data_IF_313688401449
#
_entry.id   IF_313688401449
#
_cell.length_a   1.000
_cell.length_b   1.000
_cell.length_c   1.000
_cell.angle_alpha   90.00
_cell.angle_beta   90.00
_cell.angle_gamma   90.00
#
_symmetry.space_group_name_H-M   'P 1'
#
loop_
_entity.id
_entity.type
_entity.pdbx_description
1 polymer ?
#
# COMPACT_ATOMS: atom_id res chain seq x y z
N UNK A 1 -38.78 -24.36 13.78
CA UNK A 1 -38.18 -22.88 13.92
C UNK A 1 -36.89 -22.20 13.58
N UNK A 2 -36.63 -22.03 12.61
CA UNK A 2 -35.01 -21.16 11.71
C UNK A 2 -34.88 -19.69 12.20
N UNK A 3 -34.70 -19.59 13.08
CA UNK A 3 -34.00 -18.11 13.64
C UNK A 3 -32.88 -17.64 12.59
N UNK A 4 -32.96 -17.26 11.20
CA UNK A 4 -32.22 -16.25 10.34
C UNK A 4 -31.50 -15.70 10.91
N UNK A 5 -29.93 -15.69 11.32
CA UNK A 5 -29.34 -14.66 11.20
C UNK A 5 -28.93 -13.81 10.44
N UNK A 6 -29.68 -12.67 10.45
CA UNK A 6 -29.97 -11.46 9.85
C UNK A 6 -28.48 -10.25 10.47
N UNK A 7 -27.51 -10.88 9.38
CA UNK A 7 -26.39 -10.40 9.43
C UNK A 7 -26.81 -8.95 8.85
N UNK A 8 -26.73 -7.93 9.60
CA UNK A 8 -27.22 -6.61 9.40
C UNK A 8 -25.81 -5.79 8.52
N UNK A 9 -26.17 -5.84 7.56
CA UNK A 9 -24.98 -5.07 6.47
C UNK A 9 -25.25 -3.75 6.69
N UNK A 10 -24.13 -2.93 7.18
CA UNK A 10 -23.88 -1.91 7.27
C UNK A 10 -24.43 -1.11 6.08
N UNK A 11 -25.06 0.07 6.23
CA UNK A 11 -26.07 1.02 5.59
C UNK A 11 -24.44 2.26 4.56
N UNK A 12 -24.76 2.80 4.26
CA UNK A 12 -24.54 3.76 3.55
C UNK A 12 -23.61 4.61 4.08
N UNK A 13 -24.61 5.45 4.66
CA UNK A 13 -24.93 6.04 5.44
C UNK A 13 -24.27 5.87 6.98
N UNK A 14 -24.04 5.08 7.59
CA UNK A 14 -23.56 4.05 8.37
C UNK A 14 -21.95 3.93 8.48
N UNK A 15 -21.51 3.54 6.98
CA UNK A 15 -20.24 3.64 6.45
C UNK A 15 -19.38 5.00 6.61
N UNK A 16 -20.17 6.00 5.97
CA UNK A 16 -19.73 7.06 5.72
C UNK A 16 -19.62 7.79 7.24
N UNK A 17 -20.47 7.48 8.07
CA UNK A 17 -20.15 8.12 9.75
C UNK A 17 -18.43 7.82 10.03
N UNK A 18 -18.70 6.55 9.73
CA UNK A 18 -17.57 5.51 10.67
C UNK A 18 -16.35 6.04 9.90
N UNK A 19 -16.30 5.98 8.69
CA UNK A 19 -14.91 6.63 8.12
C UNK A 19 -14.89 7.95 7.88
N UNK A 20 -15.78 9.11 8.26
CA UNK A 20 -15.09 10.49 8.94
C UNK A 20 -14.53 10.44 10.50
N UNK A 21 -15.15 9.10 11.14
CA UNK A 21 -14.11 9.15 12.21
C UNK A 21 -12.76 8.90 12.23
N UNK A 22 -12.96 7.78 11.30
CA UNK A 22 -11.24 7.27 11.60
C UNK A 22 -10.36 8.13 10.54
N UNK A 23 -10.96 9.29 10.15
CA UNK A 23 -10.12 10.34 9.26
C UNK A 23 -10.15 11.49 10.41
N UNK A 24 -11.05 11.70 11.48
CA UNK A 24 -11.03 12.56 12.74
C UNK A 24 -9.87 11.80 13.65
N UNK A 25 -9.92 10.81 13.86
CA UNK A 25 -9.04 10.35 15.34
C UNK A 25 -7.73 9.64 14.74
N UNK A 26 -7.43 9.34 13.16
CA UNK A 26 -6.27 9.07 12.68
C UNK A 26 -5.12 10.23 12.02
N UNK A 27 -4.90 11.05 13.14
CA UNK A 27 -4.07 12.09 12.38
C UNK A 27 -2.99 11.72 13.27
N UNK A 28 -1.65 12.09 12.44
CA UNK A 28 0.23 12.22 12.62
C UNK A 28 0.39 13.58 13.79
N UNK A 29 1.37 13.12 14.47
CA UNK A 29 2.08 14.16 14.83
C UNK A 29 2.55 15.27 14.08
N UNK A 30 3.61 14.05 13.27
CA UNK A 30 4.79 14.26 12.04
C UNK A 30 4.44 13.38 11.38
N UNK A 31 4.77 13.58 10.20
CA UNK A 31 5.18 12.91 8.78
C UNK A 31 6.27 13.31 7.63
N UNK A 32 7.06 12.26 7.35
CA UNK A 32 8.17 12.01 6.73
C UNK A 32 8.35 11.25 5.74
N UNK A 33 8.85 11.85 4.58
CA UNK A 33 9.41 10.46 3.04
C UNK A 33 9.80 9.45 3.97
N UNK A 34 10.08 8.61 5.21
CA UNK A 34 10.68 7.59 6.04
C UNK A 34 9.57 6.77 6.08
N UNK A 35 8.82 7.75 7.28
CA UNK A 35 7.44 7.38 7.17
C UNK A 35 6.65 7.00 6.21
N UNK A 36 6.29 7.92 5.23
CA UNK A 36 5.55 7.35 3.75
C UNK A 36 6.75 5.95 3.19
N UNK A 37 7.38 5.58 3.20
CA UNK A 37 8.25 4.45 2.52
C UNK A 37 7.77 3.59 3.63
N UNK A 38 7.81 3.49 5.13
CA UNK A 38 7.20 2.31 6.03
C UNK A 38 5.72 1.88 5.60
N UNK A 39 4.76 2.82 6.01
CA UNK A 39 3.64 2.56 5.69
C UNK A 39 3.23 1.73 4.43
N UNK A 40 4.09 2.43 3.12
CA UNK A 40 3.53 1.60 1.79
C UNK A 40 4.00 0.46 2.24
N UNK A 41 5.45 0.07 2.55
CA UNK A 41 5.90 -1.14 2.90
C UNK A 41 4.99 -2.17 4.05
N UNK A 42 4.61 -1.30 4.78
CA UNK A 42 3.22 -2.00 5.49
C UNK A 42 2.10 -2.53 5.06
N UNK A 43 1.79 -1.77 4.40
CA UNK A 43 0.68 -2.18 3.14
C UNK A 43 0.77 -3.24 2.02
N UNK A 44 1.69 -3.15 2.04
CA UNK A 44 2.12 -4.15 0.91
C UNK A 44 2.50 -5.78 2.03
N UNK A 45 2.78 -5.60 2.97
CA UNK A 45 2.84 -6.54 3.69
C UNK A 45 1.85 -7.50 4.33
N UNK A 46 1.09 -6.54 4.27
CA UNK A 46 -0.70 -6.75 4.85
C UNK A 46 -1.45 -7.55 3.86
N UNK A 47 -1.30 -7.00 2.15
CA UNK A 47 -1.76 -6.93 1.25
C UNK A 47 -1.62 -8.55 0.64
N UNK A 48 -0.21 -8.88 0.90
CA UNK A 48 0.41 -10.06 0.73
C UNK A 48 0.20 -10.99 1.32
N UNK A 49 0.21 -11.33 2.92
CA UNK A 49 -0.68 -12.02 3.74
C UNK A 49 -2.05 -12.26 3.50
N UNK A 50 -3.03 -11.51 2.21
CA UNK A 50 -4.67 -11.70 2.28
C UNK A 50 -4.68 -13.03 1.69
N UNK A 51 -5.42 -13.19 1.98
CA UNK A 51 -7.10 -14.25 0.84
C UNK A 51 -6.98 -14.03 -0.41
N UNK A 52 -7.11 -12.45 -0.27
CA UNK A 52 -6.96 -11.75 -2.20
C UNK A 52 -5.98 -12.25 -2.58
N UNK A 53 -4.52 -12.17 -2.21
CA UNK A 53 -3.28 -12.07 -2.81
C UNK A 53 -3.08 -13.65 -3.34
N UNK A 54 -3.42 -14.19 -2.25
CA UNK A 54 -3.59 -15.94 -2.66
C UNK A 54 -4.30 -16.38 -3.34
N UNK A 55 -5.75 -15.71 -3.77
CA UNK A 55 -6.25 -16.27 -4.70
C UNK A 55 -5.66 -15.17 -6.19
N UNK A 56 -4.18 -14.85 -6.41
CA UNK A 56 -4.44 -14.29 -7.34
C UNK A 56 -4.55 -12.91 -7.56
N UNK A 57 -5.05 -12.25 -7.16
CA UNK A 57 -5.39 -10.71 -6.54
C UNK A 57 -4.27 -9.93 -6.77
N UNK A 58 -3.81 -8.94 -7.37
CA UNK A 58 -2.71 -7.65 -7.50
C UNK A 58 -3.25 -6.52 -6.49
N UNK A 59 -2.61 -5.91 -6.50
CA UNK A 59 -2.49 -4.13 -6.03
C UNK A 59 -1.83 -3.05 -6.35
N UNK A 60 -2.16 -2.13 -6.65
CA UNK A 60 -1.06 -0.43 -6.45
C UNK A 60 -1.27 0.01 -5.25
N UNK A 61 -0.23 0.78 -4.83
CA UNK A 61 0.00 1.76 -3.87
C UNK A 61 0.75 2.70 -4.10
N UNK A 62 0.51 4.02 -4.03
CA UNK A 62 0.93 5.35 -3.84
C UNK A 62 0.79 6.07 -2.72
N UNK A 63 1.42 7.04 -2.15
CA UNK A 63 1.62 7.70 -1.49
C UNK A 63 2.41 9.31 -1.85
N UNK A 64 1.72 9.76 -1.70
CA UNK A 64 2.25 11.37 -2.50
C UNK A 64 1.76 12.40 -1.24
N UNK A 65 2.43 13.61 -1.42
CA UNK A 65 2.14 14.99 -0.85
C UNK A 65 0.86 15.49 -1.61
N UNK A 66 0.26 16.24 -0.79
CA UNK A 66 -1.15 16.34 -1.43
C UNK A 66 -1.04 17.76 -2.30
N UNK A 67 0.13 18.44 -2.67
CA UNK A 67 0.91 18.86 -3.88
C UNK A 67 1.12 17.83 -5.13
N UNK A 68 1.38 16.71 -5.15
CA UNK A 68 1.73 15.97 -6.45
C UNK A 68 2.87 15.28 -6.43
N UNK A 69 3.48 15.08 -5.31
CA UNK A 69 4.87 14.85 -4.94
C UNK A 69 5.00 13.52 -4.91
N UNK A 70 5.41 12.48 -5.28
CA UNK A 70 5.41 10.91 -5.25
C UNK A 70 6.15 10.46 -3.88
N UNK A 71 5.90 10.12 -2.93
CA UNK A 71 7.08 9.38 -1.95
C UNK A 71 7.25 7.41 -1.79
N UNK A 72 6.34 6.76 -2.61
CA UNK A 72 6.32 6.08 -2.10
C UNK A 72 4.99 5.38 -3.05
N UNK A 73 5.58 4.08 -4.81
CA UNK A 73 4.76 4.21 -4.92
C UNK A 73 5.29 2.53 -5.73
N UNK A 74 4.33 1.25 -5.40
CA UNK A 74 4.26 -0.15 -5.57
C UNK A 74 3.05 -0.72 -6.09
N UNK A 75 3.80 -1.56 -7.04
CA UNK A 75 2.70 -2.76 -7.21
C UNK A 75 3.12 -4.33 -6.57
N UNK A 76 1.90 -4.87 -6.24
CA UNK A 76 1.76 -5.85 -5.62
C UNK A 76 1.40 -7.16 -6.30
N UNK A 77 1.73 -8.19 -7.11
CA UNK A 77 0.57 -9.18 -7.71
C UNK A 77 2.08 -9.11 -8.85
N UNK A 78 1.40 -10.29 -10.02
CA UNK A 78 2.42 -10.66 -10.87
C UNK A 78 1.79 -9.49 -12.17
N UNK A 79 2.22 -9.08 -12.92
CA UNK A 79 2.20 -8.08 -14.21
C UNK A 79 1.63 -8.92 -15.20
N UNK A 80 2.32 -10.17 -15.08
CA UNK A 80 1.84 -11.04 -16.36
C UNK A 80 1.98 -12.48 -15.87
N UNK A 81 1.37 -13.41 -16.05
CA UNK A 81 1.14 -14.81 -15.93
C UNK A 81 0.77 -15.72 -17.36
N UNK A 82 1.84 -16.80 -17.42
CA UNK A 82 2.12 -17.43 -18.62
C UNK A 82 0.69 -17.61 -19.58
N UNK A 83 -0.62 -17.84 -18.47
CA UNK A 83 -1.52 -17.88 -19.11
C UNK A 83 -2.59 -16.37 -19.43
N UNK A 84 -1.68 -15.37 -19.91
CA UNK A 84 -1.98 -14.52 -19.89
C UNK A 84 -3.10 -13.27 -18.95
N UNK A 85 -3.37 -13.66 -18.28
CA UNK A 85 -3.97 -12.97 -16.60
C UNK A 85 -3.14 -12.25 -16.21
N UNK A 86 -2.86 -10.50 -16.38
CA UNK A 86 -2.59 -10.27 -15.31
C UNK A 86 -3.22 -9.41 -14.40
N UNK A 87 -2.78 -9.95 -12.77
CA UNK A 87 -4.01 -9.05 -11.66
C UNK A 87 -3.80 -7.58 -11.79
N UNK A 88 -2.68 -6.70 -12.68
CA UNK A 88 -2.79 -5.79 -12.31
C UNK A 88 -2.92 -5.00 -13.59
N UNK A 89 -3.69 -4.42 -14.36
CA UNK A 89 -4.02 -3.30 -15.06
C UNK A 89 -3.12 -1.93 -15.21
N UNK A 90 -2.65 -1.80 -16.69
CA UNK A 90 -2.80 0.03 -16.37
C UNK A 90 -4.10 0.68 -15.91
N UNK A 91 -5.48 -0.24 -16.00
CA UNK A 91 -6.82 0.96 -15.62
C UNK A 91 -6.09 0.75 -14.05
N UNK A 92 -5.56 -0.17 -13.46
CA UNK A 92 -5.58 -0.06 -12.15
C UNK A 92 -4.82 1.29 -11.46
N UNK A 93 -3.87 2.05 -12.07
CA UNK A 93 -3.04 2.94 -11.94
C UNK A 93 -3.75 4.30 -12.04
N UNK A 94 -4.93 4.45 -13.46
CA UNK A 94 -5.66 5.27 -13.40
C UNK A 94 -7.37 5.68 -12.72
N UNK A 95 -7.35 4.21 -11.89
CA UNK A 95 -8.14 4.39 -11.02
C UNK A 95 -7.55 5.01 -9.68
N UNK A 96 -6.24 3.99 -9.15
CA UNK A 96 -5.79 4.96 -8.53
C UNK A 96 -5.47 6.52 -8.33
N UNK A 97 -4.90 6.87 -8.97
CA UNK A 97 -5.05 8.20 -9.43
C UNK A 97 -6.25 9.10 -9.24
N UNK A 98 -7.55 8.64 -9.87
CA UNK A 98 -8.54 9.18 -9.71
C UNK A 98 -9.32 8.96 -8.17
N UNK A 99 -9.20 8.38 -7.25
CA UNK A 99 -9.07 8.31 -5.99
C UNK A 99 -8.34 9.08 -5.28
N UNK A 100 -6.91 9.83 -5.76
CA UNK A 100 -6.03 10.22 -4.83
C UNK A 100 -6.79 12.06 -5.29
N UNK A 101 -7.36 11.82 -6.61
CA UNK A 101 -7.67 13.68 -6.95
C UNK A 101 -9.11 13.74 -6.06
N UNK A 102 -10.08 12.91 -5.89
CA UNK A 102 -10.99 12.58 -5.40
C UNK A 102 -10.81 13.55 -3.32
N UNK A 103 -9.90 12.89 -2.97
CA UNK A 103 -9.15 12.98 -2.03
C UNK A 103 -8.42 14.43 -1.42
N UNK A 104 -7.46 15.02 -2.78
CA UNK A 104 -7.33 16.08 -2.72
C UNK A 104 -8.29 17.30 -3.34
N UNK A 105 -9.40 17.26 -3.87
CA UNK A 105 -10.58 17.99 -4.38
C UNK A 105 -11.53 17.91 -2.98
N UNK A 106 -12.12 17.16 -1.94
CA UNK A 106 -12.54 16.73 -0.93
C UNK A 106 -12.47 17.18 0.37
N UNK A 107 -11.10 16.53 0.22
CA UNK A 107 -10.26 16.76 1.62
C UNK A 107 -10.55 14.99 2.84
N UNK A 108 -11.49 14.49 1.86
CA UNK A 108 -11.78 13.48 2.38
C UNK A 108 -11.78 11.91 1.81
N UNK A 109 -11.83 11.15 2.76
CA UNK A 109 -10.96 9.66 1.66
C UNK A 109 -12.42 9.01 1.11
N UNK A 110 -11.61 8.92 -0.52
CA UNK A 110 -12.22 8.45 -1.54
C UNK A 110 -13.39 7.45 -1.11
N UNK A 111 -13.66 6.73 -0.02
CA UNK A 111 -14.08 5.64 0.33
C UNK A 111 -15.27 6.24 1.54
N UNK A 112 -15.13 7.49 1.96
CA UNK A 112 -16.51 8.46 2.86
C UNK A 112 -17.00 9.01 1.37
N UNK A 113 -16.57 9.49 0.79
CA UNK A 113 -17.11 10.68 -0.80
C UNK A 113 -18.04 9.52 -1.53
N UNK A 114 -17.32 8.14 -1.59
CA UNK A 114 -18.34 7.20 -2.00
C UNK A 114 -20.01 6.24 -1.27
N UNK A 115 -19.38 6.56 -0.08
CA UNK A 115 -20.58 5.87 0.39
C UNK A 115 -21.64 7.53 0.81
N UNK A 116 -20.97 8.66 1.09
CA UNK A 116 -22.21 9.62 1.34
C UNK A 116 -23.04 9.90 -0.46
N UNK A 117 -22.37 9.81 -1.23
CA UNK A 117 -22.93 9.68 -2.77
C UNK A 117 -23.62 8.64 -2.63
N UNK A 118 -23.48 7.58 -2.35
CA UNK A 118 -24.38 6.05 -2.31
C UNK A 118 -25.73 6.61 -1.54
N UNK A 119 -25.53 7.17 0.10
CA UNK A 119 -26.36 7.02 0.84
C UNK A 119 -27.05 8.55 0.68
N UNK A 120 -26.50 9.08 -0.39
CA UNK A 120 -27.77 10.28 -1.01
C UNK A 120 -28.03 10.13 -1.79
N UNK A 121 -28.21 8.92 -2.81
CA UNK A 121 -28.74 8.44 -4.03
C UNK A 121 -28.23 8.95 -5.21
N UNK A 122 -27.21 10.03 -5.37
CA UNK A 122 -26.24 10.46 -6.21
C UNK A 122 -25.82 10.00 -7.19
N UNK A 123 -25.14 10.11 -8.15
CA UNK A 123 -24.34 10.11 -9.32
C UNK A 123 -22.85 11.15 -9.18
N UNK A 124 -21.50 10.45 -9.42
CA UNK A 124 -20.72 11.00 -9.39
C UNK A 124 -20.92 12.55 -10.69
N UNK A 125 -21.46 12.68 -11.33
CA UNK A 125 -21.78 13.43 -12.26
C UNK A 125 -22.87 14.62 -11.31
N UNK A 126 -23.69 14.18 -10.79
CA UNK A 126 -24.79 15.68 -10.01
C UNK A 126 -23.85 15.75 -8.88
N UNK A 127 -22.86 15.00 -8.33
CA UNK A 127 -21.54 15.89 -7.57
C UNK A 127 -20.40 16.62 -7.82
N UNK A 128 -20.49 17.32 -9.21
CA UNK A 128 -19.66 17.48 -9.78
C UNK A 128 -18.26 17.17 -9.85
N UNK A 129 -18.45 16.06 -9.89
CA UNK A 129 -17.31 15.02 -10.16
C UNK A 129 -16.75 14.75 -11.20
N UNK A 130 -16.34 15.41 -12.40
CA UNK A 130 -16.37 15.17 -13.72
C UNK A 130 -15.22 15.29 -14.21
N UNK A 131 -14.82 13.94 -15.15
CA UNK A 131 -13.05 13.66 -15.50
C UNK A 131 -12.41 12.66 -15.27
N UNK A 132 -11.08 12.96 -14.56
CA UNK A 132 -10.34 11.53 -14.19
C UNK A 132 -10.71 10.92 -13.17
N UNK A 133 -11.82 11.35 -12.25
CA UNK A 133 -12.24 11.18 -10.88
C UNK A 133 -12.60 9.58 -10.99
N UNK A 134 -12.61 8.33 -9.91
CA UNK A 134 -12.98 7.32 -9.25
C UNK A 134 -13.67 7.25 -7.99
N UNK A 135 -14.40 7.21 -7.93
CA UNK A 135 -14.98 6.97 -6.83
C UNK A 135 -14.94 5.66 -5.80
N UNK A 136 -14.04 5.09 -6.23
CA UNK A 136 -13.68 3.76 -4.58
C UNK A 136 -13.00 4.05 -3.33
N UNK A 137 -13.13 3.17 -2.78
CA UNK A 137 -12.41 2.80 -1.46
C UNK A 137 -10.71 2.65 -1.75
N UNK A 138 -9.99 3.41 -1.05
CA UNK A 138 -8.53 3.15 -1.30
C UNK A 138 -8.19 4.24 -1.22
N UNK A 139 -8.41 5.61 -1.13
CA UNK A 139 -7.64 6.41 -0.89
C UNK A 139 -7.60 7.44 0.68
N UNK A 140 -6.90 7.46 1.04
CA UNK A 140 -7.21 7.97 2.57
C UNK A 140 -6.36 9.37 2.50
N UNK A 141 -6.86 10.52 3.36
CA UNK A 141 -6.15 11.68 3.69
C UNK A 141 -5.14 11.66 4.75
N UNK A 142 -3.50 12.33 4.54
CA UNK A 142 -2.87 11.75 5.98
C UNK A 142 -3.23 13.01 6.49
N UNK A 143 -3.80 13.50 7.83
CA UNK A 143 -3.86 14.92 7.94
C UNK A 143 -2.73 14.71 9.62
N UNK A 144 -2.00 15.96 10.05
CA UNK A 144 -1.71 16.11 11.03
C UNK A 144 -2.05 16.31 11.81
N UNK A 145 -1.79 16.49 13.37
CA UNK A 145 -2.54 16.52 14.69
C UNK A 145 -2.69 18.81 14.49
N UNK A 146 -1.47 19.12 14.50
CA UNK A 146 -1.03 20.57 14.02
C UNK A 146 -1.32 21.44 12.84
N UNK A 147 -1.82 20.57 11.64
CA UNK A 147 -2.09 21.04 10.78
C UNK A 147 -4.00 21.04 10.31
N UNK A 148 -4.57 21.49 10.68
CA UNK A 148 -6.53 21.36 10.59
C UNK A 148 -6.77 21.92 9.48
N UNK A 149 -6.23 22.78 8.79
CA UNK A 149 -6.88 23.47 7.43
C UNK A 149 -6.96 22.86 6.16
N UNK A 150 -5.09 21.21 6.11
CA UNK A 150 -5.54 20.40 4.67
C UNK A 150 -5.13 19.30 5.38
N UNK A 151 -5.18 18.45 4.83
CA UNK A 151 -4.23 17.18 4.83
C UNK A 151 -2.93 17.25 3.85
N UNK A 152 -1.60 16.45 4.24
CA UNK A 152 -0.56 17.24 3.73
C UNK A 152 0.05 16.62 3.12
N UNK A 153 -0.68 14.94 2.75
CA UNK A 153 -1.01 13.89 2.07
C UNK A 153 -1.86 12.83 1.60
N UNK A 154 -2.11 12.17 0.76
CA UNK A 154 -2.70 11.36 0.33
C UNK A 154 -1.84 9.81 0.44
N UNK A 155 -2.27 9.13 1.12
CA UNK A 155 -2.08 7.21 1.23
C UNK A 155 -3.55 6.65 0.32
N UNK A 156 -2.72 5.79 -1.01
CA UNK A 156 -3.68 5.21 -1.55
C UNK A 156 -3.29 3.89 -2.49
N UNK A 157 -4.00 3.31 -2.40
CA UNK A 157 -4.13 1.43 -3.05
C UNK A 157 -5.38 1.26 -3.25
N UNK A 158 -5.29 0.38 -4.30
CA UNK A 158 -6.31 0.15 -5.55
C UNK A 158 -6.40 -1.37 -6.09
N UNK A 159 -7.19 -2.60 -5.49
CA UNK A 159 -7.38 -4.03 -5.93
C UNK A 159 -8.66 -4.34 -6.50
N UNK A 160 -9.69 -3.21 -6.76
CA UNK A 160 -10.89 -3.26 -7.11
C UNK A 160 -12.07 -3.65 -6.07
N UNK A 161 -11.65 -3.68 -5.07
CA UNK A 161 -12.50 -3.67 -4.06
C UNK A 161 -12.58 -2.61 -3.00
N UNK A 162 -13.23 -1.94 -3.32
CA UNK A 162 -13.38 -0.22 -2.85
C UNK A 162 -13.43 -0.83 -0.81
N UNK A 163 -14.41 -1.53 -0.44
CA UNK A 163 -14.29 -1.65 1.00
C UNK A 163 -13.33 -2.32 1.90
N UNK A 164 -12.23 -3.24 1.09
CA UNK A 164 -11.59 -4.05 1.28
C UNK A 164 -9.85 -3.20 1.61
N UNK A 165 -10.21 -2.32 -0.02
CA UNK A 165 -9.14 -1.06 0.15
C UNK A 165 -8.82 -0.06 1.19
N UNK A 166 -9.92 0.13 1.39
CA UNK A 166 -10.17 1.20 2.64
C UNK A 166 -9.87 0.33 3.89
N UNK A 167 -10.13 -0.77 4.45
CA UNK A 167 -10.32 -1.23 5.65
C UNK A 167 -8.44 -1.51 5.52
N UNK A 168 -7.89 -2.06 4.15
CA UNK A 168 -6.63 -2.26 4.35
C UNK A 168 -5.74 -1.05 4.89
N UNK A 169 -5.79 0.21 3.98
CA UNK A 169 -5.59 1.42 4.43
C UNK A 169 -5.37 1.98 6.00
N UNK A 170 -7.03 2.19 6.38
CA UNK A 170 -7.28 2.63 7.54
C UNK A 170 -6.40 1.39 8.63
N UNK A 171 -6.77 0.47 8.67
CA UNK A 171 -6.17 -0.44 9.76
C UNK A 171 -4.83 -0.34 9.59
N UNK A 172 -4.25 -0.03 8.54
CA UNK A 172 -2.54 -0.18 8.26
C UNK A 172 -2.36 1.34 9.05
N UNK A 173 -2.84 2.16 8.54
CA UNK A 173 -2.61 4.00 9.60
C UNK A 173 -2.96 3.81 10.73
N UNK A 174 -3.68 3.42 11.54
CA UNK A 174 -4.43 2.81 12.72
C UNK A 174 -3.12 2.49 13.85
N UNK A 175 -2.70 1.18 12.64
CA UNK A 175 -1.42 0.48 13.64
C UNK A 175 -0.07 0.75 13.52
N UNK A 176 -0.10 1.76 12.84
CA UNK A 176 1.53 2.49 12.49
C UNK A 176 1.26 3.64 13.20
N UNK A 177 0.51 4.51 13.83
CA UNK A 177 -0.06 5.17 14.21
C UNK A 177 0.27 4.66 15.82
N UNK A 178 -0.30 3.62 16.23
CA UNK A 178 -0.40 3.17 17.50
C UNK A 178 1.06 2.84 17.54
N UNK A 179 1.84 2.78 16.49
CA UNK A 179 3.51 2.21 17.42
C UNK A 179 4.25 3.22 17.04
N UNK A 180 4.00 4.65 16.75
CA UNK A 180 4.74 5.89 16.87
C UNK A 180 4.38 6.48 18.24
N UNK A 181 3.00 6.00 18.64
CA UNK A 181 3.24 6.28 20.07
C UNK A 181 3.25 5.98 21.06
N UNK A 182 3.90 4.40 20.65
CA UNK A 182 4.92 3.62 22.08
C UNK A 182 6.28 4.53 22.18
N UNK A 183 6.74 4.56 23.44
CA UNK A 183 8.31 5.41 23.64
C UNK A 183 9.03 4.37 23.26
N UNK A 184 10.01 4.80 22.35
CA UNK A 184 11.31 4.20 21.93
C UNK A 184 12.06 3.13 22.68
N UNK A 185 11.83 3.07 23.94
CA UNK A 185 12.25 2.36 25.01
C UNK A 185 11.32 0.64 25.57
N UNK A 186 10.53 0.68 24.87
CA UNK A 186 9.53 -0.75 25.23
C UNK A 186 9.58 -1.92 24.21
N UNK A 187 10.98 -1.95 24.15
CA UNK A 187 11.39 -3.28 23.17
C UNK A 187 11.29 -4.51 24.52
N UNK A 188 10.20 -5.18 24.15
CA UNK A 188 9.90 -6.85 24.38
C UNK A 188 11.43 -7.25 25.00
N UNK A 189 11.62 -7.68 25.87
CA UNK A 189 12.96 -8.83 26.04
C UNK A 189 13.69 -9.26 25.39
N UNK A 190 14.31 -9.92 24.77
CA UNK A 190 15.13 -10.54 23.53
C UNK A 190 14.31 -11.87 24.53
N UNK A 191 14.43 -12.71 23.69
CA UNK A 191 14.17 -13.91 23.91
C UNK A 191 15.19 -14.84 25.08
N UNK A 192 15.05 -15.00 26.18
CA UNK A 192 16.35 -15.42 26.85
C UNK A 192 17.56 -16.47 26.18
N UNK A 193 19.38 -16.08 26.27
CA UNK A 193 20.02 -16.49 26.22
C UNK A 193 20.07 -18.39 26.21
N UNK A 194 19.21 -19.38 24.96
CA UNK A 194 19.64 -20.77 24.90
C UNK A 194 20.89 -21.30 25.53
N UNK A 195 21.16 -21.70 26.74
CA UNK A 195 22.37 -22.19 27.38
C UNK A 195 23.14 -23.03 26.80
N UNK A 196 24.37 -22.72 26.42
CA UNK A 196 25.18 -23.74 25.34
C UNK A 196 24.88 -25.31 25.80
N UNK A 197 24.32 -25.70 24.55
CA UNK A 197 24.52 -27.23 24.43
C UNK A 197 25.61 -27.80 24.33
N UNK A 198 26.28 -28.43 25.00
CA UNK A 198 27.69 -29.50 24.74
C UNK A 198 27.20 -30.69 23.94
N UNK A 199 28.00 -30.53 22.68
CA UNK A 199 27.59 -31.06 21.63
C UNK A 199 28.76 -32.79 21.41
N UNK A 200 28.80 -33.08 22.15
CA UNK A 200 29.38 -34.30 21.61
C UNK A 200 29.38 -35.48 20.87
N UNK A 201 30.36 -34.83 19.24
CA UNK A 201 30.41 -35.53 18.29
C UNK A 201 31.50 -34.70 17.00
N UNK A 202 32.05 -35.06 17.00
CA UNK A 202 33.39 -34.24 16.15
C UNK A 202 33.13 -35.76 15.02
N UNK A 203 33.01 -35.29 13.73
CA UNK A 203 33.05 -35.79 12.44
C UNK A 203 33.82 -34.79 11.65
N UNK A 204 34.92 -35.38 11.62
CA UNK A 204 36.09 -34.66 10.88
C UNK A 204 35.93 -34.39 9.26
N UNK A 205 35.36 -33.17 8.92
CA UNK A 205 35.36 -32.40 7.41
C UNK A 205 36.80 -32.10 7.12
N UNK A 206 37.41 -32.70 6.10
CA UNK A 206 38.72 -31.62 5.51
C UNK A 206 38.47 -30.54 4.91
N UNK A 207 39.54 -29.65 4.68
CA UNK A 207 39.05 -28.46 4.67
C UNK A 207 38.55 -28.35 2.90
N UNK A 208 37.57 -27.50 2.43
CA UNK A 208 37.63 -26.83 1.39
C UNK A 208 38.48 -25.95 0.86
N UNK A 209 38.50 -25.99 -0.54
CA UNK A 209 39.52 -25.32 -0.80
C UNK A 209 38.86 -23.65 -1.42
N UNK A 210 39.35 -22.92 -0.63
CA UNK A 210 38.80 -21.33 -1.14
C UNK A 210 39.21 -20.30 -2.04
N UNK A 211 39.83 -21.62 -2.80
CA UNK A 211 40.20 -20.71 -4.23
C UNK A 211 39.56 -20.76 -5.75
N UNK A 212 38.02 -20.92 -5.44
CA UNK A 212 37.72 -21.50 -7.29
C UNK A 212 36.84 -21.02 -7.80
N UNK A 213 36.70 -19.90 -6.83
CA UNK A 213 35.00 -18.70 -7.29
C UNK A 213 35.71 -17.12 -7.78
N UNK A 214 36.46 -17.26 -8.78
CA UNK A 214 37.27 -15.48 -8.89
C UNK A 214 37.57 -15.08 -10.17
N UNK A 215 37.20 -16.11 -11.02
CA UNK A 215 37.66 -16.18 -12.50
C UNK A 215 36.88 -16.00 -13.61
N UNK A 216 35.36 -16.04 -13.37
CA UNK A 216 34.26 -16.11 -14.41
C UNK A 216 33.75 -14.89 -14.43
N UNK A 217 33.97 -13.75 -13.90
CA UNK A 217 33.63 -12.22 -14.66
C UNK A 217 34.72 -11.45 -16.04
N UNK A 218 35.45 -11.80 -16.29
CA UNK A 218 36.67 -10.74 -17.03
C UNK A 218 36.61 -11.25 -18.63
N UNK A 219 35.49 -12.10 -18.95
CA UNK A 219 34.75 -12.76 -20.17
C UNK A 219 33.69 -11.73 -21.02
N UNK A 220 33.00 -11.29 -20.44
CA UNK A 220 31.95 -10.38 -20.89
C UNK A 220 31.86 -9.55 -20.94
N UNK A 221 32.75 -8.69 -22.29
CA UNK A 221 32.59 -7.37 -22.95
C UNK A 221 33.36 -7.10 -23.80
N UNK A 222 32.59 -7.81 -24.85
CA UNK A 222 33.02 -7.69 -26.18
C UNK A 222 32.11 -8.00 -27.19
N UNK A 223 30.51 -7.26 -27.12
CA UNK A 223 30.42 -7.41 -28.40
C UNK A 223 28.71 -6.56 -28.65
N UNK A 224 29.38 -4.67 -28.56
CA UNK A 224 27.75 -3.80 -29.17
C UNK A 224 28.66 -3.22 -30.10
N UNK A 225 28.68 -3.78 -31.50
CA UNK A 225 28.84 -2.69 -32.03
C UNK A 225 27.69 -1.23 -32.58
N UNK A 226 28.63 -0.64 -32.00
CA UNK A 226 27.79 1.09 -32.95
C UNK A 226 27.75 1.14 -34.15
N UNK A 227 26.69 0.99 -34.70
CA UNK A 227 26.67 1.72 -36.36
C UNK A 227 26.50 3.35 -36.14
N UNK A 228 27.42 3.54 -36.65
CA UNK A 228 27.30 5.57 -36.70
C UNK A 228 26.91 5.07 -38.05
N UNK A 229 26.26 5.78 -38.61
CA UNK A 229 25.33 6.92 -39.80
C UNK A 229 24.99 8.19 -39.86
N UNK A 230 25.69 8.73 -41.06
CA UNK A 230 25.42 10.35 -40.74
C UNK A 230 24.45 11.12 -41.00
N UNK A 231 24.51 12.34 -39.93
CA UNK A 231 23.67 13.48 -40.52
C UNK A 231 24.53 13.98 -41.77
N UNK A 232 23.73 14.46 -42.73
CA UNK A 232 23.56 15.41 -43.88
C UNK A 232 22.95 16.78 -43.72
N UNK A 233 23.37 18.02 -43.77
CA UNK A 233 22.87 18.90 -43.38
C UNK A 233 21.28 19.31 -44.58
#
# INVERSE_FOLDING_TARGET
MFTGFHSMTQTDAELATLSLHEERDYRFMSFSASDAVTLGLSIRKRFRGSSRHVKGKGLVISIQTIAGHTLFSCTVGDLGHPDGVGDVSLDSWACLEGMVNVVRRTGHSSFYVEKSMGAMGKTPQEMGIQGDFRVNGGAFPIWLQNAPCCPIGVVACYSGSSQDDHTLVVHTVRDYLAKLSRPAGSSTPAPESIPPMINPHMVNVPPHDVNRESNEWEHATTDYGISEAPYHP
#
